data_IF_168650567271
#
_entry.id   IF_168650567271
#
_cell.length_a   1.000
_cell.length_b   1.000
_cell.length_c   1.000
_cell.angle_alpha   90.00
_cell.angle_beta   90.00
_cell.angle_gamma   90.00
#
_symmetry.space_group_name_H-M   'P 1'
#
loop_
_entity.id
_entity.type
_entity.pdbx_description
1 polymer ?
#
# COMPACT_ATOMS: atom_id res chain seq x y z
N UNK A 1 -83.93 52.94 12.16
CA UNK A 1 -82.94 51.65 11.65
C UNK A 1 -81.60 52.47 11.63
N UNK A 2 -81.18 51.90 12.64
CA UNK A 2 -79.07 52.17 12.34
C UNK A 2 -78.77 50.70 12.07
N UNK A 3 -77.83 51.02 10.63
CA UNK A 3 -77.18 50.07 10.24
C UNK A 3 -75.97 49.51 10.67
N UNK A 4 -75.32 48.53 10.96
CA UNK A 4 -73.99 48.76 11.61
C UNK A 4 -73.46 47.68 10.64
N UNK A 5 -71.86 48.61 10.30
CA UNK A 5 -71.48 48.28 9.15
C UNK A 5 -70.33 47.75 9.94
N UNK A 6 -70.00 46.12 9.93
CA UNK A 6 -69.03 45.39 10.09
C UNK A 6 -67.96 45.62 9.25
N UNK A 7 -66.36 45.88 9.91
CA UNK A 7 -65.34 45.79 8.88
C UNK A 7 -64.55 44.79 9.61
N UNK A 8 -64.21 43.69 8.45
CA UNK A 8 -63.46 42.91 8.36
C UNK A 8 -62.13 42.85 7.90
N UNK A 9 -61.54 43.24 9.03
CA UNK A 9 -59.80 43.00 9.16
C UNK A 9 -58.92 41.79 9.08
N UNK A 10 -58.27 41.93 7.78
CA UNK A 10 -57.54 40.76 7.28
C UNK A 10 -55.95 40.62 7.33
N UNK A 11 -55.75 40.18 8.53
CA UNK A 11 -54.60 39.70 8.99
C UNK A 11 -53.71 39.21 8.20
N UNK A 12 -52.78 39.97 7.62
CA UNK A 12 -51.69 39.02 6.85
C UNK A 12 -50.62 38.57 7.69
N UNK A 13 -50.92 37.20 8.29
CA UNK A 13 -49.26 36.43 9.17
C UNK A 13 -48.18 36.82 8.00
N UNK A 14 -47.19 37.14 7.91
CA UNK A 14 -46.15 36.99 7.32
C UNK A 14 -45.21 36.13 8.03
N UNK A 15 -45.04 34.89 7.69
CA UNK A 15 -44.17 34.05 8.12
C UNK A 15 -42.97 34.46 7.63
N UNK A 16 -42.01 34.58 8.70
CA UNK A 16 -40.42 34.60 8.21
C UNK A 16 -40.11 33.30 8.69
N UNK A 17 -39.41 32.78 7.35
CA UNK A 17 -38.74 31.70 7.58
C UNK A 17 -37.68 32.10 7.33
N UNK A 18 -36.79 31.88 8.89
CA UNK A 18 -35.65 31.87 8.94
C UNK A 18 -34.68 30.93 8.65
N UNK A 19 -34.18 31.33 7.65
CA UNK A 19 -33.21 29.72 6.74
C UNK A 19 -32.18 29.83 7.53
N UNK A 20 -31.87 29.01 8.93
CA UNK A 20 -31.11 28.89 9.66
C UNK A 20 -29.76 28.29 8.27
N UNK A 21 -28.67 28.80 7.99
CA UNK A 21 -27.73 28.40 7.51
C UNK A 21 -26.63 28.17 8.19
N UNK A 22 -26.44 26.69 8.41
CA UNK A 22 -25.55 26.20 9.29
C UNK A 22 -24.47 25.99 8.63
N UNK A 23 -23.87 27.13 9.23
CA UNK A 23 -21.98 27.26 9.26
C UNK A 23 -21.74 26.06 9.66
N UNK A 24 -21.18 25.27 8.23
CA UNK A 24 -20.09 23.96 8.21
C UNK A 24 -19.40 24.84 9.26
N UNK A 25 -18.94 24.15 10.27
CA UNK A 25 -17.42 24.38 11.04
C UNK A 25 -16.49 24.07 10.18
N UNK A 26 -15.80 24.84 9.91
CA UNK A 26 -14.43 24.95 9.25
C UNK A 26 -13.41 23.74 10.03
N UNK A 27 -12.84 22.49 9.56
CA UNK A 27 -12.59 21.65 9.69
C UNK A 27 -11.30 22.25 10.60
N UNK A 28 -11.09 21.61 11.54
CA UNK A 28 -10.26 21.79 13.34
C UNK A 28 -8.81 21.35 12.02
N UNK A 29 -7.47 22.56 12.21
CA UNK A 29 -6.34 22.34 12.00
C UNK A 29 -5.91 20.79 12.33
N UNK A 30 -5.36 19.44 11.73
CA UNK A 30 -4.68 18.32 12.18
C UNK A 30 -3.49 18.85 12.36
N UNK A 31 -3.10 19.28 13.38
CA UNK A 31 -1.68 19.61 14.05
C UNK A 31 -0.50 18.68 13.76
N UNK A 32 -0.65 17.25 13.32
CA UNK A 32 0.12 15.95 12.82
C UNK A 32 0.28 16.49 11.06
N UNK A 33 -0.59 16.84 10.35
CA UNK A 33 -0.29 17.43 9.32
C UNK A 33 0.76 19.10 9.26
N UNK A 34 0.85 19.20 10.02
CA UNK A 34 1.98 20.16 10.06
C UNK A 34 2.87 19.98 10.29
N UNK A 35 3.26 18.76 10.78
CA UNK A 35 4.53 18.34 11.65
C UNK A 35 5.79 18.36 10.15
N UNK A 36 7.18 18.71 10.34
CA UNK A 36 7.87 18.95 9.20
C UNK A 36 7.99 17.54 8.89
N UNK A 37 8.09 16.42 9.70
CA UNK A 37 9.02 14.97 9.57
C UNK A 37 7.67 14.11 8.35
N UNK A 38 6.56 14.57 8.63
CA UNK A 38 5.19 13.89 8.30
C UNK A 38 5.68 14.86 6.40
N UNK A 39 5.84 15.88 6.46
CA UNK A 39 6.08 16.98 5.49
C UNK A 39 6.92 16.29 4.46
N UNK A 40 8.11 16.04 5.23
CA UNK A 40 9.26 15.55 4.52
C UNK A 40 9.21 14.33 3.95
N UNK A 41 8.44 13.18 4.85
CA UNK A 41 8.39 11.75 4.25
C UNK A 41 7.34 12.21 3.47
N UNK A 42 6.19 12.68 3.60
CA UNK A 42 5.59 12.62 2.11
C UNK A 42 5.81 13.39 0.73
N UNK A 43 6.86 14.16 1.17
CA UNK A 43 7.60 14.82 -0.20
C UNK A 43 8.67 13.88 -0.69
N UNK A 44 9.04 12.65 -0.09
CA UNK A 44 10.17 11.90 -0.36
C UNK A 44 9.59 10.40 -1.24
N UNK A 45 8.13 10.65 -0.37
CA UNK A 45 7.11 9.21 -0.96
C UNK A 45 6.79 9.90 -2.83
N UNK A 46 6.16 11.26 -2.73
CA UNK A 46 5.58 11.59 -3.81
C UNK A 46 6.75 12.10 -4.99
N UNK A 47 7.97 11.87 -4.50
CA UNK A 47 9.36 12.28 -5.47
C UNK A 47 9.70 11.14 -6.49
N UNK A 48 8.80 9.76 -5.88
CA UNK A 48 8.79 8.29 -6.55
C UNK A 48 10.27 7.68 -6.51
N UNK A 49 11.82 8.62 -5.52
CA UNK A 49 13.10 8.19 -5.97
C UNK A 49 13.61 7.53 -4.91
N UNK A 50 13.73 6.31 -4.82
CA UNK A 50 14.17 5.27 -4.28
C UNK A 50 15.37 5.66 -2.62
N UNK A 51 15.88 6.59 -3.47
CA UNK A 51 17.45 6.97 -2.84
C UNK A 51 16.66 8.30 -2.27
N UNK A 52 15.58 9.10 -2.15
CA UNK A 52 15.51 10.17 -1.36
C UNK A 52 14.35 9.26 -0.36
N UNK A 53 13.72 7.75 -0.49
CA UNK A 53 13.05 7.47 0.24
C UNK A 53 14.09 6.67 1.67
N UNK A 54 15.09 6.19 0.98
CA UNK A 54 15.89 5.79 1.91
C UNK A 54 16.43 7.10 2.78
N UNK A 55 17.05 7.97 2.31
CA UNK A 55 17.44 9.20 3.57
C UNK A 55 16.00 9.59 4.30
N UNK A 56 14.84 9.31 3.21
CA UNK A 56 13.44 9.76 4.67
C UNK A 56 13.29 8.49 5.56
N UNK A 57 13.76 7.50 5.50
CA UNK A 57 13.86 6.79 6.94
C UNK A 57 13.97 7.57 8.23
N UNK A 58 14.91 8.03 8.37
CA UNK A 58 15.19 8.63 9.44
C UNK A 58 13.70 9.63 10.18
N UNK A 59 12.34 9.85 8.94
CA UNK A 59 11.63 10.30 9.65
C UNK A 59 10.40 9.11 10.24
N UNK A 60 10.87 8.25 9.98
CA UNK A 60 10.04 6.97 10.50
C UNK A 60 10.20 6.41 11.99
N UNK A 61 9.30 6.18 12.46
CA UNK A 61 9.53 5.51 14.03
C UNK A 61 9.93 4.01 12.89
N UNK A 62 11.11 2.93 13.76
CA UNK A 62 11.51 2.13 13.45
C UNK A 62 10.40 0.83 13.98
N UNK A 63 10.38 -0.54 13.12
CA UNK A 63 8.90 -1.43 13.18
C UNK A 63 7.85 -0.74 13.10
N UNK A 64 7.35 0.02 13.13
CA UNK A 64 5.65 0.78 12.72
C UNK A 64 5.63 0.43 11.70
N UNK A 65 3.79 0.38 11.91
CA UNK A 65 3.09 0.56 10.24
C UNK A 65 3.58 1.21 8.91
N UNK A 66 3.94 2.52 9.55
CA UNK A 66 4.55 3.38 8.51
C UNK A 66 5.80 3.10 8.07
N UNK A 67 6.89 2.49 8.90
CA UNK A 67 8.30 1.73 8.86
C UNK A 67 8.33 0.66 7.60
N UNK A 68 7.03 -0.32 7.61
CA UNK A 68 6.59 -1.33 6.94
C UNK A 68 6.25 -0.79 5.61
N UNK A 69 5.47 0.27 5.69
CA UNK A 69 4.54 0.89 3.99
C UNK A 69 5.62 1.75 3.09
N UNK A 70 6.14 2.29 3.54
CA UNK A 70 7.63 2.92 3.35
C UNK A 70 8.15 2.09 2.60
N UNK A 71 8.87 0.89 3.42
CA UNK A 71 9.46 0.37 3.15
C UNK A 71 9.33 -0.74 1.82
N UNK A 72 7.78 -1.21 1.69
CA UNK A 72 7.15 -1.50 0.48
C UNK A 72 7.16 -0.75 -0.77
N UNK A 73 6.54 0.56 -0.55
CA UNK A 73 7.03 1.25 -1.70
C UNK A 73 8.79 1.80 -2.47
N UNK A 74 9.37 1.85 -1.47
CA UNK A 74 10.80 1.91 -1.46
C UNK A 74 11.58 0.63 -2.51
N UNK A 75 11.14 -0.53 -1.89
CA UNK A 75 11.37 -2.02 -2.13
C UNK A 75 11.03 -2.30 -4.10
N UNK A 76 9.48 -1.69 -3.92
CA UNK A 76 9.24 -1.82 -5.74
C UNK A 76 9.48 -0.84 -5.97
N UNK A 77 10.33 0.74 -6.13
CA UNK A 77 10.69 1.61 -6.78
C UNK A 77 11.68 1.33 -7.52
N UNK A 78 12.56 0.75 -6.13
CA UNK A 78 14.09 0.00 -6.56
C UNK A 78 14.08 -1.52 -7.09
N UNK A 79 13.27 -2.11 -7.43
CA UNK A 79 12.75 -3.19 -7.85
C UNK A 79 12.52 -2.34 -9.98
N UNK A 80 11.82 -1.71 -9.78
CA UNK A 80 11.51 -1.29 -11.44
C UNK A 80 12.78 -0.49 -11.65
N UNK A 81 13.28 0.30 -11.02
CA UNK A 81 14.33 1.15 -11.00
C UNK A 81 15.52 0.14 -11.88
N UNK A 82 15.81 -1.14 -11.32
CA UNK A 82 16.82 -1.87 -11.23
C UNK A 82 16.44 -2.47 -13.14
N UNK A 83 14.99 -3.00 -12.92
CA UNK A 83 14.56 -3.78 -14.37
C UNK A 83 14.36 -2.67 -15.47
N UNK A 84 14.52 -1.64 -15.10
CA UNK A 84 14.38 -0.81 -16.06
C UNK A 84 15.77 -0.57 -16.81
N UNK A 85 16.99 -0.66 -15.83
CA UNK A 85 18.28 -0.54 -16.32
C UNK A 85 18.80 -2.15 -17.53
N UNK A 86 18.22 -3.31 -17.13
CA UNK A 86 18.46 -4.48 -17.76
C UNK A 86 17.48 -4.38 -19.22
N UNK A 87 18.54 -3.52 -19.93
CA UNK A 87 17.87 -3.94 -21.57
C UNK A 87 18.59 -5.52 -21.64
N UNK A 88 17.37 -6.16 -23.03
CA UNK A 88 16.11 -5.41 -23.57
C UNK A 88 14.80 -5.71 -22.86
N UNK A 89 15.03 -6.04 -21.75
CA UNK A 89 13.90 -6.05 -20.91
C UNK A 89 12.69 -5.63 -20.68
N UNK A 90 11.05 -5.76 -21.18
CA UNK A 90 10.44 -4.75 -20.78
C UNK A 90 9.86 -5.32 -19.69
N UNK A 91 10.17 -5.33 -18.02
CA UNK A 91 9.23 -6.29 -17.15
C UNK A 91 7.96 -4.95 -16.63
N UNK A 92 7.14 -5.57 -16.60
CA UNK A 92 5.57 -4.73 -16.34
C UNK A 92 6.14 -5.33 -15.00
N UNK A 93 6.21 -4.11 -13.90
CA UNK A 93 5.70 -4.62 -12.54
C UNK A 93 4.28 -5.37 -12.16
N UNK A 94 4.26 -5.93 -11.85
CA UNK A 94 2.64 -6.60 -11.25
C UNK A 94 2.21 -6.53 -9.91
N UNK A 95 2.80 -6.54 -8.97
CA UNK A 95 2.35 -6.30 -7.88
C UNK A 95 1.89 -4.50 -7.63
N UNK A 96 3.22 -4.31 -6.86
CA UNK A 96 2.95 -3.10 -6.65
C UNK A 96 3.51 -1.73 -8.13
N UNK A 97 2.41 -2.34 -9.33
CA UNK A 97 2.61 -1.74 -10.07
C UNK A 97 2.61 -0.31 -10.43
N UNK A 98 4.19 0.02 -10.98
CA UNK A 98 4.75 1.73 -11.08
C UNK A 98 4.37 2.08 -12.59
N UNK A 99 3.12 2.65 -12.37
CA UNK A 99 2.56 2.91 -13.57
C UNK A 99 3.41 4.10 -13.87
N UNK A 100 4.14 4.75 -15.09
CA UNK A 100 4.72 5.99 -15.36
C UNK A 100 5.74 6.17 -14.12
N UNK A 101 7.00 6.11 -14.40
CA UNK A 101 7.94 6.95 -14.04
C UNK A 101 8.15 8.38 -13.81
N UNK A 102 6.76 9.19 -14.03
CA UNK A 102 6.72 10.12 -13.77
C UNK A 102 6.47 10.51 -11.91
N UNK A 103 7.41 11.64 -11.44
CA UNK A 103 7.14 12.40 -10.05
C UNK A 103 5.35 12.28 -9.77
N UNK A 104 5.42 12.00 -8.57
CA UNK A 104 4.55 11.84 -7.77
C UNK A 104 3.79 13.25 -7.57
N UNK A 105 2.65 13.69 -6.83
CA UNK A 105 2.27 14.86 -6.23
C UNK A 105 2.14 14.42 -5.17
N UNK A 106 2.15 15.76 -4.17
CA UNK A 106 1.62 15.89 -2.65
C UNK A 106 0.72 17.38 -2.97
N UNK A 107 -0.24 17.01 -2.18
CA UNK A 107 -0.73 18.36 -2.17
C UNK A 107 -1.06 18.04 -0.15
N UNK A 108 -0.43 19.09 0.45
CA UNK A 108 -1.17 19.61 2.06
C UNK A 108 -2.45 20.13 2.11
N UNK A 109 -3.08 19.98 2.49
CA UNK A 109 -4.12 20.74 3.09
C UNK A 109 -4.22 20.65 5.10
N UNK A 110 -4.96 21.91 5.54
CA UNK A 110 -5.25 21.75 6.85
C UNK A 110 -5.39 20.09 8.20
N UNK A 111 -6.19 19.46 7.17
CA UNK A 111 -5.91 18.12 7.83
C UNK A 111 -6.12 16.87 7.40
N UNK A 112 -5.20 17.36 6.12
CA UNK A 112 -4.93 16.13 5.25
C UNK A 112 -3.98 15.95 4.17
N UNK A 113 -3.14 14.98 3.90
CA UNK A 113 -2.33 15.08 2.91
C UNK A 113 -2.91 13.98 1.33
N UNK A 114 -3.20 14.48 0.47
CA UNK A 114 -3.72 14.33 -0.57
C UNK A 114 -1.87 13.34 -1.91
N UNK A 115 -1.95 12.59 -1.89
CA UNK A 115 -0.87 12.19 -2.51
C UNK A 115 -1.55 11.02 -3.41
N UNK A 116 -0.44 11.00 -4.52
CA UNK A 116 -0.27 10.57 -6.08
C UNK A 116 1.03 10.02 -6.28
N UNK A 117 0.96 8.72 -6.44
CA UNK A 117 2.74 7.90 -6.85
C UNK A 117 2.05 7.46 -7.91
N UNK A 118 3.27 6.97 -8.48
CA UNK A 118 3.17 5.64 -9.62
C UNK A 118 3.06 4.38 -9.03
N UNK A 119 3.27 4.43 -8.38
CA UNK A 119 2.33 3.25 -6.82
C UNK A 119 0.94 3.07 -6.65
N UNK A 120 -0.41 3.26 -7.42
CA UNK A 120 -1.37 2.99 -7.38
C UNK A 120 -2.19 3.12 -6.05
N UNK A 121 -1.50 1.50 -5.29
CA UNK A 121 -1.72 1.28 -4.17
C UNK A 121 -1.93 1.90 -3.18
N UNK A 122 -0.89 3.12 -2.84
CA UNK A 122 -0.31 3.96 -2.34
C UNK A 122 -1.25 5.25 -2.37
N UNK A 123 -2.20 5.63 -3.04
CA UNK A 123 -2.61 6.69 -4.32
C UNK A 123 -3.89 6.65 -2.73
N UNK A 124 -3.86 8.05 -2.15
CA UNK A 124 -5.23 8.23 -1.61
C UNK A 124 -5.13 9.77 -0.45
N UNK A 125 -5.98 9.60 0.06
CA UNK A 125 -5.96 10.47 0.95
C UNK A 125 -5.32 9.96 2.76
N UNK A 126 -4.33 11.01 3.27
CA UNK A 126 -3.76 10.48 4.35
C UNK A 126 -4.09 11.40 5.41
N UNK A 127 -4.26 11.30 6.65
CA UNK A 127 -4.68 12.20 7.63
C UNK A 127 -4.09 11.31 9.30
N UNK A 128 -4.79 12.16 10.12
CA UNK A 128 -4.44 11.20 11.31
C UNK A 128 -3.31 10.66 11.72
N UNK A 129 -2.04 11.53 11.92
CA UNK A 129 -0.80 11.08 11.61
C UNK A 129 -0.28 10.71 13.15
N UNK A 130 -0.09 9.79 13.80
CA UNK A 130 0.15 9.04 15.14
C UNK A 130 1.98 9.31 15.30
N UNK A 131 2.61 10.09 15.72
CA UNK A 131 3.89 10.51 15.94
C UNK A 131 4.48 9.04 17.24
N UNK A 132 6.16 8.74 17.36
CA UNK A 132 6.58 8.39 18.68
C UNK A 132 6.56 9.61 19.28
N UNK A 133 7.62 9.74 20.70
CA UNK A 133 8.00 10.63 21.65
C UNK A 133 9.19 11.10 21.24
N UNK A 134 9.41 10.67 20.18
CA UNK A 134 10.55 11.94 19.31
C UNK A 134 9.77 12.89 18.03
N UNK A 135 8.72 12.68 17.91
CA UNK A 135 8.24 12.88 16.44
C UNK A 135 8.26 12.46 15.10
N UNK A 136 9.04 11.22 15.05
CA UNK A 136 8.53 10.35 13.95
C UNK A 136 7.35 9.87 13.65
N UNK A 137 7.01 9.37 12.55
CA UNK A 137 5.93 8.90 11.96
C UNK A 137 5.87 7.67 12.26
N UNK A 138 4.98 7.14 12.96
CA UNK A 138 4.69 5.44 13.21
C UNK A 138 3.38 4.99 13.11
N UNK A 139 2.42 5.75 12.32
CA UNK A 139 1.09 5.25 11.75
C UNK A 139 0.25 6.40 10.96
N UNK A 140 -0.63 6.41 10.17
CA UNK A 140 -1.77 7.31 9.85
C UNK A 140 -3.00 6.66 9.15
N UNK A 141 -4.20 7.47 8.77
CA UNK A 141 -5.39 6.77 8.49
C UNK A 141 -5.16 7.43 6.57
N UNK A 142 -5.88 6.59 6.30
CA UNK A 142 -5.78 6.51 4.33
C UNK A 142 -6.95 6.74 4.24
N UNK A 143 -7.79 7.15 3.41
CA UNK A 143 -9.10 7.13 2.57
C UNK A 143 -8.49 7.07 0.77
N UNK A 144 -9.33 6.25 0.55
CA UNK A 144 -8.94 6.33 -1.11
C UNK A 144 -10.03 8.13 -1.36
N UNK A 145 -9.40 8.25 -2.66
CA UNK A 145 -10.03 9.09 -3.44
C UNK A 145 -12.12 8.97 -3.43
N UNK A 146 -12.19 8.23 -3.89
CA UNK A 146 -13.56 7.57 -3.67
C UNK A 146 -14.26 7.13 -2.35
N UNK A 147 -13.94 7.02 -1.32
CA UNK A 147 -14.27 6.90 -0.52
C UNK A 147 -14.24 7.43 0.95
N UNK A 148 -15.50 7.57 1.48
CA UNK A 148 -15.47 8.49 2.89
C UNK A 148 -14.55 8.02 3.89
N UNK A 149 -14.81 6.11 4.11
CA UNK A 149 -14.47 5.81 5.08
C UNK A 149 -12.83 5.46 4.91
N UNK A 150 -12.30 5.95 6.28
CA UNK A 150 -10.60 6.15 6.64
C UNK A 150 -10.38 5.10 7.27
N UNK A 151 -9.26 4.26 7.13
CA UNK A 151 -8.84 3.30 7.22
C UNK A 151 -7.28 3.44 8.18
N UNK A 152 -7.25 2.26 9.18
CA UNK A 152 -6.01 2.87 10.14
C UNK A 152 -4.77 1.83 9.59
N UNK A 153 -3.86 2.48 9.12
CA UNK A 153 -2.65 1.62 8.58
C UNK A 153 -2.28 0.86 9.47
N UNK A 154 -2.40 0.47 11.01
CA UNK A 154 -2.00 -0.57 11.73
C UNK A 154 -3.03 -1.54 11.52
N UNK A 155 -4.14 -0.93 10.95
CA UNK A 155 -5.28 -2.16 10.82
C UNK A 155 -5.06 -2.83 9.36
N UNK A 156 -3.84 -2.33 8.55
CA UNK A 156 -4.35 -2.68 6.61
C UNK A 156 -2.88 -2.90 6.66
N UNK A 157 -1.89 -3.13 7.39
CA UNK A 157 -0.30 -3.49 7.32
C UNK A 157 0.31 -3.95 8.16
N UNK A 158 0.63 -5.25 7.40
CA UNK A 158 1.10 -6.20 8.27
C UNK A 158 2.76 -7.13 7.94
N UNK A 159 3.08 -6.71 8.97
CA UNK A 159 4.54 -7.68 8.64
C UNK A 159 4.29 -9.38 8.79
N UNK A 160 5.14 -9.62 7.50
CA UNK A 160 4.96 -11.49 7.43
C UNK A 160 6.35 -11.89 7.84
N UNK A 161 5.95 -13.18 8.72
CA UNK A 161 7.30 -14.29 9.02
C UNK A 161 6.80 -14.99 8.03
N UNK A 162 7.40 -16.13 7.02
CA UNK A 162 7.23 -17.22 6.71
C UNK A 162 8.34 -18.35 6.17
N UNK A 163 8.08 -19.08 5.83
CA UNK A 163 8.90 -19.96 5.05
C UNK A 163 8.73 -20.62 4.05
N UNK A 164 9.53 -21.12 3.35
CA UNK A 164 9.15 -21.68 1.75
C UNK A 164 9.07 -23.47 2.31
N UNK A 165 7.72 -23.99 1.85
CA UNK A 165 7.49 -25.36 2.28
C UNK A 165 7.57 -25.98 0.71
N UNK A 166 8.04 -27.05 0.75
CA UNK A 166 8.04 -27.73 -0.89
C UNK A 166 8.68 -27.43 -1.49
N UNK A 167 9.21 -26.04 -1.63
CA UNK A 167 10.28 -25.99 -2.59
C UNK A 167 10.86 -26.76 -3.04
N UNK A 168 10.75 -27.56 -3.89
CA UNK A 168 12.00 -27.77 -5.26
C UNK A 168 12.85 -26.90 -5.52
N UNK A 169 12.42 -25.41 -5.26
CA UNK A 169 13.46 -24.42 -5.03
C UNK A 169 14.41 -25.31 -4.29
N UNK A 170 14.60 -26.85 -4.55
CA UNK A 170 16.21 -27.12 -4.25
C UNK A 170 17.41 -25.98 -4.54
N UNK A 171 17.10 -25.46 -5.22
CA UNK A 171 18.48 -24.22 -5.68
C UNK A 171 18.54 -23.32 -4.61
N UNK A 172 18.33 -23.40 -3.29
CA UNK A 172 18.86 -22.34 -2.52
C UNK A 172 18.02 -21.26 -2.72
N UNK A 173 16.96 -21.34 -2.79
CA UNK A 173 16.49 -19.76 -2.74
C UNK A 173 15.23 -19.60 -0.83
N UNK A 174 16.75 -18.51 -0.13
CA UNK A 174 16.01 -18.46 0.87
C UNK A 174 14.65 -17.09 0.88
N UNK A 175 13.71 -17.74 1.96
CA UNK A 175 12.38 -16.24 2.11
C UNK A 175 13.01 -15.72 3.73
N UNK A 176 12.89 -14.44 3.42
CA UNK A 176 13.74 -13.56 4.65
C UNK A 176 12.27 -13.00 5.51
N UNK A 177 11.57 -12.28 4.48
CA UNK A 177 10.69 -11.81 5.25
C UNK A 177 9.75 -11.38 4.32
N UNK A 178 8.50 -10.53 4.71
CA UNK A 178 7.49 -10.26 3.55
C UNK A 178 6.79 -9.33 4.40
N UNK A 179 5.36 -8.18 3.87
CA UNK A 179 4.90 -7.20 4.06
C UNK A 179 3.34 -7.44 3.06
N UNK A 180 2.52 -7.21 4.16
CA UNK A 180 1.14 -7.44 3.44
C UNK A 180 0.60 -5.61 3.91
N UNK A 181 -0.18 -5.22 2.46
CA UNK A 181 -0.81 -3.78 2.34
C UNK A 181 -2.60 -4.51 2.19
N UNK A 182 -3.14 -3.98 2.73
CA UNK A 182 -4.49 -4.20 2.02
C UNK A 182 -5.31 -2.46 1.63
N UNK A 183 -4.61 -2.18 0.28
CA UNK A 183 -5.33 -0.72 0.08
C UNK A 183 -6.34 -0.41 0.28
N UNK A 184 -6.91 0.58 0.36
CA UNK A 184 -8.13 1.44 0.72
C UNK A 184 -8.96 1.06 -0.57
N UNK A 185 -8.52 0.47 -1.77
CA UNK A 185 -9.38 0.69 -2.96
C UNK A 185 -9.77 -1.40 -3.24
N UNK A 186 -9.50 -1.86 -2.25
CA UNK A 186 -10.05 -3.32 -1.62
C UNK A 186 -9.19 -4.32 -2.34
N UNK A 187 -7.79 -4.05 -2.96
CA UNK A 187 -7.57 -4.85 -3.34
C UNK A 187 -5.88 -5.19 -1.94
N UNK A 188 -4.91 -6.36 -2.23
CA UNK A 188 -4.50 -6.50 -1.02
C UNK A 188 -2.70 -7.05 -1.74
N UNK A 189 -1.90 -6.60 -1.26
CA UNK A 189 -0.60 -6.74 -1.84
C UNK A 189 0.29 -7.77 -1.07
N UNK A 190 0.98 -8.26 -1.38
CA UNK A 190 2.27 -8.77 -0.62
C UNK A 190 3.03 -8.80 -1.25
N UNK A 191 4.02 -8.40 -0.33
CA UNK A 191 5.79 -8.14 -0.68
C UNK A 191 6.32 -9.63 -0.21
N UNK A 192 7.27 -9.76 -1.03
CA UNK A 192 8.58 -11.20 0.08
C UNK A 192 9.44 -10.97 -0.75
N UNK A 193 10.60 -11.00 -0.08
CA UNK A 193 11.97 -10.88 0.26
C UNK A 193 12.41 -12.58 0.28
N UNK A 194 13.16 -12.63 -1.28
CA UNK A 194 14.00 -13.75 -1.13
C UNK A 194 15.54 -13.43 -1.49
N UNK A 195 16.26 -13.98 -1.47
CA UNK A 195 17.37 -14.18 -1.24
C UNK A 195 17.94 -15.79 -2.26
N UNK A 196 19.32 -15.70 -3.04
CA UNK A 196 19.30 -16.67 -4.25
C UNK A 196 20.59 -16.50 -3.22
N UNK A 197 20.15 -18.03 -2.98
CA UNK A 197 21.70 -18.80 -1.74
C UNK A 197 22.45 -19.52 -2.88
N UNK A 198 22.17 -19.64 -3.83
CA UNK A 198 23.11 -21.31 -4.47
C UNK A 198 24.38 -20.13 -5.07
N UNK A 199 25.37 -20.95 -5.20
CA UNK A 199 26.79 -20.62 -5.78
C UNK A 199 27.06 -19.95 -7.26
N UNK A 200 25.54 -19.93 -7.69
CA UNK A 200 25.22 -19.48 -9.29
C UNK A 200 24.27 -18.92 -9.35
N UNK A 201 24.52 -18.19 -10.67
CA UNK A 201 23.34 -16.90 -11.26
C UNK A 201 21.71 -18.22 -11.31
N UNK A 202 21.10 -17.95 -10.29
CA UNK A 202 19.69 -18.61 -10.84
C UNK A 202 18.60 -17.40 -11.54
N UNK A 203 17.78 -17.89 -13.03
CA UNK A 203 16.47 -17.37 -12.93
C UNK A 203 15.38 -17.51 -12.17
N UNK A 204 14.65 -16.57 -11.74
CA UNK A 204 13.51 -16.88 -11.40
C UNK A 204 12.59 -15.96 -12.10
N UNK A 205 11.44 -16.98 -11.98
CA UNK A 205 10.33 -15.96 -13.36
C UNK A 205 8.72 -16.25 -12.31
N UNK A 206 8.32 -15.62 -12.15
CA UNK A 206 6.87 -15.30 -10.75
C UNK A 206 5.82 -15.52 -12.15
N UNK A 207 5.04 -16.12 -12.81
CA UNK A 207 4.49 -16.07 -13.66
C UNK A 207 2.51 -15.58 -12.92
N UNK A 208 2.63 -16.43 -11.74
CA UNK A 208 0.65 -15.74 -11.63
C UNK A 208 1.29 -16.36 -9.84
N UNK A 209 -0.01 -16.89 -9.32
CA UNK A 209 -0.17 -17.32 -8.04
C UNK A 209 -1.59 -17.82 -7.79
N UNK A 210 -1.99 -17.67 -6.29
CA UNK A 210 -2.82 -17.85 -5.90
C UNK A 210 -2.14 -17.57 -4.18
N UNK A 211 -3.27 -16.71 -3.65
CA UNK A 211 -2.91 -16.83 -1.90
C UNK A 211 -4.19 -17.52 -1.30
N UNK A 212 -4.01 -17.97 -0.36
CA UNK A 212 -4.85 -19.27 0.84
C UNK A 212 -5.20 -18.28 1.92
N UNK A 213 -6.08 -17.75 2.30
CA UNK A 213 -6.01 -17.05 3.62
C UNK A 213 -6.42 -18.20 4.53
N UNK A 214 -6.23 -17.91 5.81
CA UNK A 214 -6.48 -18.91 6.71
C UNK A 214 -7.58 -19.20 7.24
N UNK A 215 -8.34 -18.51 6.76
CA UNK A 215 -10.45 -18.93 6.79
C UNK A 215 -10.49 -20.03 5.24
N UNK A 216 -9.58 -20.42 4.18
CA UNK A 216 -9.69 -20.99 3.31
C UNK A 216 -9.99 -19.69 1.90
N UNK A 217 -9.99 -19.03 2.54
CA UNK A 217 -10.12 -18.23 1.49
C UNK A 217 -9.41 -17.89 0.11
N UNK A 218 -9.58 -18.32 -1.03
CA UNK A 218 -8.83 -18.37 -1.97
C UNK A 218 -8.33 -17.10 -3.29
N UNK A 219 -7.43 -16.48 -3.16
CA UNK A 219 -7.72 -15.23 -4.56
C UNK A 219 -6.29 -15.53 -5.23
N UNK A 220 -6.40 -15.07 -6.54
CA UNK A 220 -5.44 -15.01 -8.00
C UNK A 220 -4.82 -13.64 -7.27
N UNK A 221 -3.28 -14.37 -7.49
CA UNK A 221 -2.71 -13.60 -7.28
C UNK A 221 -1.40 -13.11 -8.60
N UNK A 222 -1.43 -12.31 -9.27
CA UNK A 222 -0.38 -10.97 -10.33
C UNK A 222 1.20 -11.10 -9.92
N UNK A 223 1.47 -12.18 -10.26
CA UNK A 223 3.07 -11.49 -9.64
C UNK A 223 3.86 -11.05 -10.76
N UNK A 224 5.23 -10.51 -9.68
CA UNK A 224 5.77 -9.42 -10.96
C UNK A 224 7.06 -10.75 -11.19
N UNK A 225 7.09 -10.71 -12.65
CA UNK A 225 8.40 -11.97 -13.39
C UNK A 225 9.59 -11.44 -12.71
N UNK A 226 10.32 -12.56 -13.27
CA UNK A 226 11.16 -12.02 -12.29
C UNK A 226 13.08 -11.85 -13.29
N UNK A 227 14.06 -12.56 -13.29
CA UNK A 227 15.21 -12.62 -14.15
C UNK A 227 16.01 -12.88 -13.49
N UNK A 228 16.98 -13.21 -14.62
CA UNK A 228 18.89 -13.73 -13.66
C UNK A 228 19.40 -13.05 -12.58
N UNK A 229 19.49 -13.95 -10.86
CA UNK A 229 19.43 -12.86 -10.26
C UNK A 229 21.47 -13.57 -9.55
N UNK A 230 21.92 -12.60 -9.64
CA UNK A 230 23.18 -13.29 -8.85
C UNK A 230 23.49 -14.04 -7.60
N UNK A 231 24.42 -14.40 -6.50
CA UNK A 231 24.38 -15.14 -5.93
C UNK A 231 24.56 -13.85 -4.84
N UNK A 232 23.54 -14.15 -3.37
CA UNK A 232 23.35 -13.56 -2.29
C UNK A 232 22.68 -11.94 -2.72
N UNK A 233 21.81 -12.34 -4.01
CA UNK A 233 21.38 -11.03 -4.55
C UNK A 233 19.63 -11.43 -3.77
N UNK A 234 18.97 -9.85 -3.33
CA UNK A 234 17.77 -10.58 -3.03
C UNK A 234 16.65 -9.50 -3.87
N UNK A 235 15.71 -10.22 -4.45
CA UNK A 235 15.00 -10.99 -5.03
C UNK A 235 13.32 -10.57 -4.13
N UNK A 236 12.80 -9.33 -5.05
CA UNK A 236 11.91 -8.67 -4.17
C UNK A 236 10.36 -9.65 -5.08
N UNK A 237 9.69 -10.07 -4.78
CA UNK A 237 8.05 -10.73 -5.09
C UNK A 237 7.53 -9.99 -4.77
N UNK A 238 6.87 -9.07 -5.75
CA UNK A 238 5.29 -8.27 -5.29
C UNK A 238 4.57 -9.30 -5.80
N UNK A 239 2.74 -9.37 -5.06
CA UNK A 239 1.78 -10.35 -5.64
C UNK A 239 0.61 -9.26 -4.57
N UNK A 240 -0.10 -8.64 -6.45
CA UNK A 240 -1.35 -8.31 -6.06
C UNK A 240 -2.27 -9.31 -6.20
N UNK A 241 -3.29 -9.40 -5.10
CA UNK A 241 -4.37 -10.02 -5.31
C UNK A 241 -5.36 -9.50 -5.29
N UNK A 242 -6.33 -10.39 -6.27
CA UNK A 242 -7.80 -9.79 -6.75
C UNK A 242 -8.32 -9.92 -5.84
N UNK A 243 -8.80 -8.75 -5.05
CA UNK A 243 -9.90 -8.58 -4.11
C UNK A 243 -8.80 -8.48 -2.70
N UNK A 244 -10.06 -8.23 -1.10
CA UNK A 244 -9.33 -8.25 -0.20
C UNK A 244 -9.11 -9.49 0.52
N UNK A 245 -7.87 -10.04 0.69
CA UNK A 245 -8.00 -10.89 1.88
C UNK A 245 -8.10 -10.89 3.11
N UNK A 246 -8.41 -12.09 3.97
CA UNK A 246 -8.50 -11.90 4.86
C UNK A 246 -7.28 -12.16 5.50
N UNK A 247 -6.27 -11.28 6.59
CA UNK A 247 -5.42 -11.49 7.18
C UNK A 247 -5.67 -10.92 8.89
N UNK A 248 -5.41 -12.20 9.13
CA UNK A 248 -5.58 -11.60 10.28
C UNK A 248 -4.20 -12.07 11.01
N UNK A 249 -4.07 -11.17 12.23
CA UNK A 249 -2.72 -11.66 13.13
C UNK A 249 -2.62 -12.42 13.44
N UNK A 250 -1.60 -13.38 13.50
CA UNK A 250 -1.03 -14.31 14.25
C UNK A 250 -1.32 -15.67 13.27
N UNK A 251 -2.30 -15.35 12.48
CA UNK A 251 -3.03 -16.69 11.33
C UNK A 251 -1.91 -16.77 10.33
N UNK A 252 -1.80 -17.91 9.91
CA UNK A 252 -1.04 -18.01 8.54
C UNK A 252 -2.20 -18.45 7.28
N UNK A 253 -1.38 -17.84 6.32
CA UNK A 253 -2.03 -17.91 4.81
C UNK A 253 -1.16 -18.80 3.76
N UNK A 254 -1.43 -18.87 2.79
CA UNK A 254 -0.27 -19.80 1.74
C UNK A 254 -0.18 -18.72 0.69
N UNK A 255 0.76 -18.57 0.17
CA UNK A 255 0.92 -17.86 -0.96
C UNK A 255 1.99 -18.98 -1.89
N UNK A 256 0.91 -19.37 -2.92
CA UNK A 256 1.56 -20.17 -4.05
C UNK A 256 2.13 -19.75 -4.72
N UNK A 257 3.37 -19.69 -5.62
CA UNK A 257 3.76 -18.90 -6.67
C UNK A 257 4.30 -20.65 -7.67
N UNK A 258 3.97 -20.24 -9.17
CA UNK A 258 4.71 -20.57 -9.87
C UNK A 258 5.85 -20.51 -10.21
N UNK A 259 7.24 -21.06 -10.22
CA UNK A 259 8.46 -20.55 -10.17
C UNK A 259 9.29 -21.29 -11.29
N UNK A 260 10.17 -20.39 -11.85
CA UNK A 260 11.15 -21.36 -13.14
C UNK A 260 12.43 -20.60 -12.70
N UNK A 261 12.74 -21.46 -12.75
CA UNK A 261 14.38 -21.36 -11.67
C UNK A 261 15.91 -21.72 -12.94
N UNK A 262 15.46 -21.93 -14.36
CA UNK A 262 16.64 -21.63 -14.91
C UNK A 262 17.36 -20.22 -15.70
N UNK A 263 18.38 -19.93 -15.87
CA UNK A 263 18.74 -18.66 -16.56
C UNK A 263 19.17 -19.25 -18.08
N UNK A 264 18.68 -20.12 -18.52
CA UNK A 264 19.13 -20.97 -19.79
C UNK A 264 17.71 -22.02 -20.06
N UNK A 265 17.66 -21.73 -20.82
CA UNK A 265 16.12 -22.76 -21.34
C UNK A 265 17.06 -24.26 -20.96
N UNK A 266 16.30 -25.43 -21.27
CA UNK A 266 14.76 -25.54 -20.56
C UNK A 266 14.57 -24.52 -19.87
N UNK A 267 13.39 -24.21 -19.62
CA UNK A 267 12.53 -23.50 -18.51
C UNK A 267 11.77 -24.58 -17.51
N UNK A 268 12.00 -24.92 -16.58
CA UNK A 268 11.26 -25.49 -16.02
C UNK A 268 10.57 -25.24 -14.45
N UNK A 269 8.91 -24.82 -14.80
CA UNK A 269 7.59 -24.55 -13.89
C UNK A 269 7.88 -25.63 -12.85
N UNK A 270 8.11 -24.86 -11.70
CA UNK A 270 7.71 -25.87 -9.67
C UNK A 270 7.05 -24.94 -9.63
N UNK A 271 6.35 -25.16 -8.46
CA UNK A 271 5.50 -24.23 -7.16
C UNK A 271 6.27 -24.35 -6.19
N UNK A 272 6.10 -23.07 -5.47
CA UNK A 272 6.46 -22.90 -4.16
C UNK A 272 5.44 -22.46 -3.20
N UNK A 273 5.17 -23.16 -2.04
CA UNK A 273 4.39 -22.82 -1.46
C UNK A 273 5.09 -21.84 -0.12
N UNK A 274 4.94 -20.63 -0.08
CA UNK A 274 4.83 -19.70 1.06
C UNK A 274 3.95 -19.53 2.19
N UNK A 275 4.07 -20.15 3.27
CA UNK A 275 3.62 -20.40 4.26
C UNK A 275 3.87 -18.27 5.27
N UNK A 276 2.92 -18.05 5.33
CA UNK A 276 3.12 -16.54 5.78
C UNK A 276 2.46 -16.12 6.59
N UNK A 277 2.74 -15.73 8.10
CA UNK A 277 2.11 -15.57 9.29
C UNK A 277 2.41 -14.29 9.33
N UNK A 278 0.97 -13.41 9.79
CA UNK A 278 1.03 -12.46 9.97
C UNK A 278 1.68 -12.34 11.73
N UNK A 279 2.17 -11.28 11.91
CA UNK A 279 2.64 -10.45 13.01
C UNK A 279 1.73 -9.84 13.78
#
# INVERSE_FOLDING_TARGET
MKQTKILSGLLVSTFLIAHSVSATALPIPDASVTNSNVKALFAAIASSDPDKLAIAQKYLSQNSSADFAVTMIQNSLSGDKYWRSLKPFSVQSTGLAVSNPSKGSVKFSNSSITLKTPISAFNGIYSNFKLDAKGKVKSWSVANNSSATKLSLDAIIYSMIGKIDNATMADNIEFTSGTSYQSPNGNTYIQVLTKNTSGSPKSIYFTGGTYRSADGKKLNATTMPGGCFAHDQIVVIDSNLTGKANIVKKTQGVLELPINSNCNAPWHETRAELRLTAN
#
